data_IF_252983752314
#
_entry.id   IF_252983752314
#
_cell.length_a   1.000
_cell.length_b   1.000
_cell.length_c   1.000
_cell.angle_alpha   90.00
_cell.angle_beta   90.00
_cell.angle_gamma   90.00
#
_symmetry.space_group_name_H-M   'P 1'
#
loop_
_entity.id
_entity.type
_entity.pdbx_description
1 polymer ?
#
# COMPACT_ATOMS: atom_id res chain seq x y z
N UNK A 1 11.84 51.24 -6.27
CA UNK A 1 12.46 49.75 -6.40
C UNK A 1 11.99 48.78 -5.08
N UNK A 2 11.22 48.46 -4.79
CA UNK A 2 11.65 47.27 -3.80
C UNK A 2 11.74 46.32 -3.78
N UNK A 3 12.37 45.23 -2.88
CA UNK A 3 13.45 44.34 -2.67
C UNK A 3 12.21 42.71 -2.75
N UNK A 4 12.86 42.12 -3.99
CA UNK A 4 12.00 40.73 -4.01
C UNK A 4 12.44 39.86 -3.10
N UNK A 5 11.52 39.87 -2.16
CA UNK A 5 12.05 38.76 -0.85
C UNK A 5 11.01 37.02 -1.52
N UNK A 6 11.95 36.59 -2.18
CA UNK A 6 11.64 35.43 -2.64
C UNK A 6 11.60 34.73 -1.16
N UNK A 7 10.30 34.69 -0.26
CA UNK A 7 10.66 33.58 1.06
C UNK A 7 10.09 32.49 0.28
N UNK A 8 11.25 31.33 0.34
CA UNK A 8 11.41 29.98 0.11
C UNK A 8 10.59 29.78 1.51
N UNK A 9 9.68 29.42 1.47
CA UNK A 9 8.62 28.40 2.39
C UNK A 9 9.37 26.96 2.78
N UNK A 10 10.06 27.40 4.32
CA UNK A 10 10.11 25.78 4.78
C UNK A 10 9.08 24.85 4.98
N UNK A 11 9.46 23.60 4.37
CA UNK A 11 8.48 22.77 3.92
C UNK A 11 7.93 22.18 5.39
N UNK A 12 6.74 22.19 5.79
CA UNK A 12 6.27 21.73 7.14
C UNK A 12 6.74 20.16 6.88
N UNK A 13 6.88 19.88 8.20
CA UNK A 13 7.72 18.65 8.62
C UNK A 13 9.10 18.31 8.73
N UNK A 14 10.20 18.53 9.09
CA UNK A 14 11.65 18.41 9.22
C UNK A 14 11.91 18.67 7.99
N UNK A 15 13.29 19.26 7.79
CA UNK A 15 14.53 18.83 6.99
C UNK A 15 14.84 17.52 6.31
N UNK A 16 13.69 16.85 5.68
CA UNK A 16 13.60 15.79 4.84
C UNK A 16 14.69 15.78 3.85
N UNK A 17 15.05 16.61 3.08
CA UNK A 17 15.86 16.74 1.91
C UNK A 17 17.34 15.93 2.47
N UNK A 18 17.78 16.12 3.42
CA UNK A 18 18.93 15.33 3.62
C UNK A 18 18.76 13.43 4.03
N UNK A 19 17.99 13.51 4.52
CA UNK A 19 17.85 11.74 4.69
C UNK A 19 17.33 11.33 3.29
N UNK A 20 16.90 12.04 2.02
CA UNK A 20 16.61 11.67 0.98
C UNK A 20 17.39 11.88 -0.36
N UNK A 21 18.77 13.26 0.11
CA UNK A 21 19.94 13.14 -0.57
C UNK A 21 20.73 11.94 -1.54
N UNK A 22 20.78 10.81 -0.66
CA UNK A 22 21.08 9.65 -1.24
C UNK A 22 20.44 9.24 -2.75
N UNK A 23 19.35 9.08 -2.75
CA UNK A 23 17.98 8.43 -3.42
C UNK A 23 18.06 9.47 -4.59
N UNK A 24 18.25 10.51 -4.59
CA UNK A 24 18.32 11.54 -5.49
C UNK A 24 19.51 11.90 -6.83
N UNK A 25 20.72 11.72 -5.14
CA UNK A 25 22.36 11.57 -6.31
C UNK A 25 22.41 10.06 -6.99
N UNK A 26 21.63 8.73 -6.71
CA UNK A 26 21.87 7.61 -7.06
C UNK A 26 20.46 6.78 -7.73
N UNK A 27 19.30 7.73 -8.60
CA UNK A 27 18.18 7.27 -8.90
C UNK A 27 18.76 5.91 -9.46
N UNK A 28 19.65 5.46 -10.59
CA UNK A 28 19.64 3.91 -10.93
C UNK A 28 20.12 3.20 -10.50
N UNK A 29 20.00 3.18 -9.00
CA UNK A 29 19.94 2.22 -7.81
C UNK A 29 19.03 2.68 -6.59
N UNK A 30 18.43 3.06 -7.19
CA UNK A 30 17.31 3.29 -5.92
C UNK A 30 16.09 3.38 -6.53
N UNK A 31 14.75 2.48 -5.48
CA UNK A 31 13.61 2.36 -5.28
C UNK A 31 12.42 3.25 -4.86
N UNK A 32 11.80 3.89 -5.42
CA UNK A 32 10.47 5.08 -5.04
C UNK A 32 9.27 3.49 -4.71
N UNK A 33 8.96 3.73 -3.56
CA UNK A 33 7.73 2.90 -3.46
C UNK A 33 6.77 3.53 -2.14
N UNK A 34 5.50 3.38 -2.69
CA UNK A 34 4.66 4.34 -2.25
C UNK A 34 3.17 3.41 -1.75
N UNK A 35 2.12 3.53 -1.13
CA UNK A 35 0.99 3.05 -0.48
C UNK A 35 0.00 4.03 -1.49
N UNK A 36 -0.66 3.55 -1.66
CA UNK A 36 -2.01 4.55 -2.79
C UNK A 36 -3.68 4.96 -2.11
N UNK A 37 -3.98 4.52 -1.59
CA UNK A 37 -5.13 5.41 -0.76
C UNK A 37 -5.10 5.23 0.72
N UNK A 38 -4.80 7.26 0.77
CA UNK A 38 -4.44 7.87 2.20
C UNK A 38 -3.04 8.37 2.21
N UNK A 39 -2.54 8.07 0.75
CA UNK A 39 -0.77 8.25 0.69
C UNK A 39 -0.22 8.89 -0.63
N UNK A 40 -1.08 8.31 -2.01
CA UNK A 40 -1.56 8.79 -3.01
C UNK A 40 -2.56 9.14 -3.73
N UNK A 41 -3.80 8.99 -2.96
CA UNK A 41 -5.01 9.42 -3.25
C UNK A 41 -5.73 9.45 -2.07
N UNK A 42 -6.76 10.28 -1.85
CA UNK A 42 -7.36 10.87 -0.38
C UNK A 42 -8.19 9.29 -0.14
N UNK A 43 -8.34 9.05 1.21
CA UNK A 43 -9.66 8.27 1.63
C UNK A 43 -10.81 8.37 1.44
N UNK A 44 -11.46 8.04 0.40
CA UNK A 44 -12.75 8.49 0.39
C UNK A 44 -13.73 6.94 1.11
N UNK A 45 -15.21 7.40 1.03
CA UNK A 45 -16.30 6.85 1.18
C UNK A 45 -16.17 5.46 0.28
N UNK A 46 -16.41 5.37 -0.90
CA UNK A 46 -16.68 4.42 -1.88
C UNK A 46 -15.07 4.71 -2.68
N UNK A 47 -14.55 3.31 -2.32
CA UNK A 47 -13.17 2.94 -3.29
C UNK A 47 -13.32 3.24 -4.94
N UNK A 48 -14.28 3.20 -5.79
CA UNK A 48 -14.54 3.89 -6.90
C UNK A 48 -14.66 5.00 -7.14
N UNK A 49 -14.75 5.89 -5.95
CA UNK A 49 -14.74 7.49 -6.00
C UNK A 49 -12.88 8.10 -5.72
N UNK A 50 -11.77 6.49 -5.41
CA UNK A 50 -10.80 7.68 -5.29
C UNK A 50 -9.93 8.06 -6.56
N UNK A 51 -9.51 8.93 -6.49
CA UNK A 51 -8.86 9.55 -7.54
C UNK A 51 -7.66 9.61 -7.22
N UNK A 52 -6.31 9.57 -7.65
CA UNK A 52 -5.02 10.13 -7.97
C UNK A 52 -5.13 11.18 -8.27
N UNK A 53 -4.50 12.39 -7.68
CA UNK A 53 -4.12 13.83 -8.77
C UNK A 53 -3.35 14.00 -9.36
N UNK A 54 -3.57 14.96 -10.75
CA UNK A 54 -2.72 14.51 -11.80
C UNK A 54 -1.71 14.72 -11.76
N UNK A 55 -1.20 15.54 -10.54
CA UNK A 55 0.01 16.34 -10.00
C UNK A 55 1.24 14.99 -9.24
N UNK A 56 0.32 14.05 -9.00
CA UNK A 56 0.72 12.96 -8.51
C UNK A 56 1.29 11.93 -9.34
N UNK A 57 0.66 12.23 -10.40
CA UNK A 57 1.02 10.62 -11.80
C UNK A 57 1.99 11.48 -12.77
N UNK A 58 2.24 12.83 -12.72
CA UNK A 58 3.25 13.50 -13.62
C UNK A 58 4.36 13.36 -12.64
N UNK A 59 4.38 13.41 -11.52
CA UNK A 59 5.40 13.18 -10.46
C UNK A 59 6.45 12.05 -10.55
N UNK A 60 5.27 10.73 -10.48
CA UNK A 60 5.41 9.12 -10.57
C UNK A 60 5.76 9.36 -11.63
N UNK A 61 5.18 9.27 -13.23
CA UNK A 61 5.88 9.55 -14.55
C UNK A 61 7.56 9.92 -14.65
N UNK A 62 8.00 11.01 -14.40
CA UNK A 62 9.13 11.54 -13.99
C UNK A 62 9.95 10.71 -13.78
N UNK A 63 9.43 10.13 -12.26
CA UNK A 63 10.54 9.74 -11.24
C UNK A 63 10.53 7.53 -12.33
N UNK A 64 9.76 7.66 -12.86
CA UNK A 64 9.49 6.01 -13.57
C UNK A 64 10.79 6.75 -14.56
N UNK A 65 10.94 7.37 -15.31
CA UNK A 65 12.08 8.00 -16.39
C UNK A 65 13.15 7.41 -15.95
N UNK A 66 13.17 8.15 -14.87
CA UNK A 66 14.77 8.16 -13.94
C UNK A 66 15.28 7.33 -12.51
N UNK A 67 14.34 6.82 -11.73
CA UNK A 67 14.54 5.58 -10.69
C UNK A 67 15.03 4.26 -11.61
N UNK A 68 15.53 3.68 -10.52
CA UNK A 68 15.83 2.23 -11.12
C UNK A 68 14.29 1.49 -10.60
N UNK A 69 13.43 1.55 -9.90
CA UNK A 69 11.70 1.32 -9.93
C UNK A 69 11.36 2.16 -8.87
N UNK A 70 9.89 2.58 -9.52
CA UNK A 70 8.81 3.12 -9.36
C UNK A 70 7.62 2.19 -8.77
N UNK A 71 6.90 2.10 -7.71
CA UNK A 71 6.03 0.74 -7.80
C UNK A 71 5.22 1.40 -6.55
N UNK A 72 4.17 1.33 -6.39
CA UNK A 72 2.66 0.90 -5.67
C UNK A 72 2.22 -0.32 -5.02
N UNK A 73 2.34 -0.11 -3.49
CA UNK A 73 2.12 -1.06 -2.86
C UNK A 73 0.32 -0.92 -2.19
N UNK A 74 -0.52 -1.94 -2.48
CA UNK A 74 -2.07 -1.36 -2.15
C UNK A 74 -3.09 -2.25 -1.58
N UNK A 75 -3.98 -2.39 -1.16
CA UNK A 75 -4.75 -3.51 -0.84
C UNK A 75 -5.95 -3.56 -1.86
N UNK A 76 -5.75 -3.16 -2.79
CA UNK A 76 -6.29 -2.98 -4.16
C UNK A 76 -5.83 -4.19 -4.65
N UNK A 77 -6.66 -4.95 -5.96
CA UNK A 77 -5.90 -5.48 -6.86
C UNK A 77 -5.03 -4.61 -7.54
N UNK A 78 -3.76 -5.49 -8.29
CA UNK A 78 -2.96 -4.58 -8.79
C UNK A 78 -3.15 -4.14 -10.35
N UNK A 79 -4.40 -4.85 -10.68
CA UNK A 79 -4.81 -4.16 -12.13
C UNK A 79 -5.90 -2.79 -11.62
N UNK A 80 -6.85 -3.12 -10.47
CA UNK A 80 -7.08 -1.82 -9.82
C UNK A 80 -6.23 -0.95 -9.81
N UNK A 81 -4.99 -0.98 -8.79
CA UNK A 81 -4.46 0.35 -8.41
C UNK A 81 -3.94 0.67 -9.76
N UNK A 82 -3.07 -0.28 -10.75
CA UNK A 82 -2.77 0.21 -11.97
C UNK A 82 -3.41 1.44 -12.66
N UNK A 83 -4.63 0.53 -12.74
CA UNK A 83 -5.66 1.77 -13.37
C UNK A 83 -6.24 3.16 -12.59
N UNK A 84 -6.27 3.31 -11.31
CA UNK A 84 -6.92 4.37 -10.65
C UNK A 84 -5.33 4.97 -10.37
N UNK A 85 -4.32 4.52 -10.40
CA UNK A 85 -3.23 5.42 -10.52
C UNK A 85 -2.79 5.78 -12.03
N UNK A 86 -2.95 5.18 -12.87
CA UNK A 86 -3.43 5.25 -14.66
C UNK A 86 -1.32 5.24 -15.37
N UNK A 87 -0.83 4.44 -15.09
CA UNK A 87 0.67 4.74 -15.37
C UNK A 87 0.91 3.08 -15.91
N UNK A 88 1.48 2.58 -16.35
CA UNK A 88 1.74 1.18 -16.65
C UNK A 88 3.30 0.89 -17.12
N UNK A 89 4.00 2.15 -16.89
CA UNK A 89 5.42 2.09 -16.13
C UNK A 89 5.83 1.96 -14.93
N UNK A 90 4.96 1.73 -14.04
CA UNK A 90 4.81 1.11 -12.79
C UNK A 90 5.32 -0.15 -12.21
N UNK A 91 6.04 -0.41 -11.40
CA UNK A 91 5.34 -1.87 -10.62
C UNK A 91 3.92 -1.47 -9.42
N UNK A 92 3.19 -2.90 -9.52
CA UNK A 92 1.86 -2.69 -8.87
C UNK A 92 1.69 -4.05 -7.93
N UNK A 93 2.03 -3.78 -6.48
CA UNK A 93 1.99 -5.12 -5.59
C UNK A 93 0.88 -4.70 -5.22
N UNK A 94 -0.36 -5.78 -5.69
CA UNK A 94 -2.00 -5.76 -5.29
C UNK A 94 -2.23 -6.54 -4.50
N UNK A 95 -3.57 -6.43 -3.75
CA UNK A 95 -3.82 -7.42 -2.35
C UNK A 95 -2.86 -7.36 -1.47
N UNK A 96 -2.52 -6.44 -1.08
CA UNK A 96 -1.46 -6.53 0.37
C UNK A 96 0.02 -6.98 -0.17
N UNK A 97 0.01 -7.51 -1.14
CA UNK A 97 1.48 -7.74 -1.95
C UNK A 97 1.30 -9.23 -2.01
N UNK A 98 -0.12 -9.88 -1.83
CA UNK A 98 -0.57 -11.53 -2.49
C UNK A 98 -0.26 -11.49 -4.02
N UNK A 99 -0.35 -10.21 -4.57
CA UNK A 99 -0.04 -10.51 -6.22
C UNK A 99 0.89 -9.21 -7.04
N UNK A 100 1.49 -9.68 -7.82
CA UNK A 100 2.88 -8.49 -8.53
C UNK A 100 2.48 -8.67 -10.07
N UNK A 101 2.57 -6.91 -10.32
CA UNK A 101 2.40 -6.86 -11.92
C UNK A 101 3.90 -6.21 -12.00
N UNK A 102 4.55 -5.81 -12.53
CA UNK A 102 5.75 -5.25 -13.28
C UNK A 102 5.41 -4.50 -14.32
N UNK A 103 6.14 -3.54 -14.75
CA UNK A 103 5.52 -2.49 -16.08
C UNK A 103 5.97 -3.79 -17.32
N UNK A 104 5.33 -3.42 -18.23
CA UNK A 104 4.92 -4.19 -18.93
C UNK A 104 4.03 -5.62 -19.24
N UNK A 105 3.49 -5.86 -18.00
CA UNK A 105 3.26 -7.10 -18.07
C UNK A 105 1.45 -6.83 -17.87
N UNK A 106 0.65 -7.23 -18.57
CA UNK A 106 -0.89 -7.36 -18.76
C UNK A 106 -1.42 -7.98 -17.60
N UNK A 107 -1.01 -9.09 -16.88
CA UNK A 107 -1.81 -9.90 -15.62
C UNK A 107 -0.50 -10.06 -14.59
N UNK A 108 -1.20 -9.98 -13.33
CA UNK A 108 -0.12 -9.84 -12.15
C UNK A 108 -0.18 -11.62 -11.88
N UNK A 109 1.07 -11.68 -11.65
CA UNK A 109 1.43 -12.51 -11.01
C UNK A 109 1.14 -13.39 -9.63
N UNK A 110 0.64 -14.21 -9.00
CA UNK A 110 0.38 -14.39 -7.80
C UNK A 110 1.86 -14.36 -6.89
N UNK A 111 1.60 -14.05 -5.81
CA UNK A 111 2.82 -14.31 -4.79
C UNK A 111 3.60 -15.56 -4.84
N UNK A 112 4.35 -16.26 -4.79
CA UNK A 112 4.20 -18.10 -4.50
C UNK A 112 3.93 -18.81 -3.16
N UNK A 113 3.56 -17.69 -2.01
CA UNK A 113 3.19 -18.29 -1.00
C UNK A 113 1.58 -18.37 -1.02
N UNK A 114 0.64 -17.93 -2.14
CA UNK A 114 -0.59 -18.13 -2.33
C UNK A 114 -0.86 -19.35 -3.51
N UNK A 115 0.20 -18.96 -4.42
CA UNK A 115 -0.05 -20.41 -5.30
C UNK A 115 -0.38 -21.90 -5.09
N UNK A 116 -1.65 -21.96 -5.88
CA UNK A 116 -2.48 -23.36 -5.55
C UNK A 116 -2.94 -23.00 -4.42
N UNK A 117 -3.96 -22.02 -3.39
CA UNK A 117 -4.12 -21.78 -2.65
C UNK A 117 -5.24 -20.46 -2.81
N UNK A 118 -5.50 -20.19 -3.76
CA UNK A 118 -5.76 -18.86 -4.62
C UNK A 118 -7.42 -18.99 -4.37
N UNK A 119 -8.03 -20.16 -4.00
CA UNK A 119 -9.68 -20.23 -4.30
C UNK A 119 -9.49 -20.84 -2.74
N UNK A 120 -9.38 -21.00 -1.65
CA UNK A 120 -9.27 -21.51 -0.08
C UNK A 120 -10.51 -20.59 0.55
N UNK A 121 -10.44 -19.33 0.50
CA UNK A 121 -10.85 -18.13 0.70
C UNK A 121 -12.62 -18.01 0.22
N UNK A 122 -12.13 -18.60 -0.94
CA UNK A 122 -13.52 -18.50 -2.25
C UNK A 122 -14.42 -19.75 -1.96
N UNK A 123 -13.69 -20.60 -1.58
CA UNK A 123 -14.24 -21.72 -1.31
C UNK A 123 -14.56 -22.02 -0.26
N UNK A 124 -14.56 -21.49 1.02
CA UNK A 124 -14.90 -21.55 2.55
C UNK A 124 -16.05 -20.40 2.55
N UNK A 125 -16.20 -19.51 1.99
CA UNK A 125 -16.95 -18.78 1.99
C UNK A 125 -18.33 -19.41 1.06
N UNK A 126 -17.91 -19.87 0.25
CA UNK A 126 -19.22 -20.67 -0.88
C UNK A 126 -19.96 -21.98 0.03
N UNK A 127 -19.32 -22.48 1.21
CA UNK A 127 -19.72 -23.59 1.68
C UNK A 127 -20.58 -22.60 2.45
N UNK A 128 -20.51 -21.53 3.10
CA UNK A 128 -21.44 -20.58 3.99
C UNK A 128 -22.61 -19.49 3.41
N UNK A 129 -22.33 -19.52 2.03
CA UNK A 129 -22.90 -18.30 1.31
C UNK A 129 -24.55 -18.10 1.85
N UNK A 130 -25.14 -19.36 2.12
CA UNK A 130 -26.72 -18.92 2.62
C UNK A 130 -27.00 -18.53 4.08
N UNK A 131 -25.85 -18.43 4.61
CA UNK A 131 -25.46 -17.34 5.81
C UNK A 131 -24.67 -16.09 6.02
N UNK A 132 -24.51 -15.50 4.93
CA UNK A 132 -23.65 -13.93 4.36
C UNK A 132 -25.26 -13.11 4.25
N UNK A 133 -26.05 -13.61 2.85
CA UNK A 133 -27.35 -13.25 2.86
C UNK A 133 -27.96 -12.59 4.28
N UNK A 134 -28.07 -13.64 4.74
CA UNK A 134 -28.65 -13.59 6.09
C UNK A 134 -28.59 -12.86 6.88
N UNK A 135 -27.29 -12.38 7.13
CA UNK A 135 -26.42 -11.68 7.91
C UNK A 135 -26.22 -10.30 7.41
N UNK A 136 -26.50 -10.00 6.42
CA UNK A 136 -26.37 -8.86 5.63
C UNK A 136 -24.84 -8.12 5.45
N UNK A 137 -24.17 -9.33 4.92
CA UNK A 137 -22.74 -9.40 4.81
C UNK A 137 -22.49 -9.36 3.17
N UNK A 138 -22.07 -8.33 2.57
CA UNK A 138 -21.89 -7.85 1.04
C UNK A 138 -20.36 -8.66 0.97
N UNK A 139 -20.44 -10.25 -0.06
CA UNK A 139 -19.36 -10.60 -0.53
C UNK A 139 -18.69 -9.39 -1.69
N UNK A 140 -17.19 -9.48 -1.60
CA UNK A 140 -16.74 -8.79 -2.57
C UNK A 140 -15.37 -10.15 -3.01
N UNK A 141 -15.35 -10.27 -4.32
CA UNK A 141 -14.04 -11.04 -4.42
C UNK A 141 -13.12 -10.72 -5.57
N UNK A 142 -11.38 -10.79 -4.64
CA UNK A 142 -10.52 -9.54 -5.12
C UNK A 142 -9.57 -10.83 -5.52
N UNK A 143 -9.86 -11.87 -5.65
CA UNK A 143 -9.20 -13.20 -6.09
C UNK A 143 -8.83 -14.09 -4.76
N UNK A 144 -7.46 -14.05 -4.61
CA UNK A 144 -7.03 -14.39 -3.19
C UNK A 144 -7.86 -14.80 -2.36
N UNK A 145 -8.22 -13.23 -1.79
CA UNK A 145 -8.90 -12.32 -0.30
C UNK A 145 -9.89 -12.29 -1.27
N UNK A 146 -11.19 -12.83 -0.10
CA UNK A 146 -12.62 -12.47 -0.17
C UNK A 146 -12.68 -11.37 1.12
N UNK A 147 -13.57 -10.45 0.54
CA UNK A 147 -14.24 -9.62 1.87
C UNK A 147 -15.80 -9.47 1.73
N UNK A 148 -15.73 -9.37 3.40
CA UNK A 148 -17.03 -9.06 3.82
C UNK A 148 -17.22 -7.89 4.16
N UNK A 149 -18.36 -7.09 3.48
CA UNK A 149 -19.05 -5.54 3.93
C UNK A 149 -20.07 -5.72 5.15
N UNK A 150 -20.06 -4.77 5.65
CA UNK A 150 -21.26 -4.58 6.45
C UNK A 150 -21.91 -3.17 6.57
N UNK A 151 -20.93 -2.34 5.78
CA UNK A 151 -21.26 -1.01 5.43
C UNK A 151 -22.61 -0.76 4.76
N UNK A 152 -23.49 0.04 5.45
CA UNK A 152 -25.16 0.06 5.00
C UNK A 152 -25.58 -1.14 5.00
N UNK A 153 -25.63 -2.08 5.89
CA UNK A 153 -26.37 -3.25 6.50
C UNK A 153 -27.43 -2.41 7.04
N UNK A 154 -28.93 -3.46 7.16
CA UNK A 154 -29.70 -2.84 7.73
C UNK A 154 -29.71 -2.53 9.40
N UNK A 155 -28.94 -3.91 9.76
CA UNK A 155 -28.36 -4.03 11.37
C UNK A 155 -26.76 -4.12 11.26
N UNK A 156 -25.99 -3.06 11.49
CA UNK A 156 -24.47 -3.13 11.14
C UNK A 156 -23.78 -3.92 12.82
N UNK A 157 -24.45 -3.85 13.69
CA UNK A 157 -23.89 -4.22 14.90
C UNK A 157 -24.09 -5.73 14.85
N UNK A 158 -25.41 -6.06 14.60
CA UNK A 158 -25.42 -7.77 14.11
C UNK A 158 -24.64 -8.09 13.07
N UNK A 159 -24.12 -7.53 11.81
CA UNK A 159 -23.35 -7.98 10.83
C UNK A 159 -22.29 -8.29 11.31
N UNK A 160 -21.68 -7.35 12.09
CA UNK A 160 -20.12 -7.22 12.79
C UNK A 160 -19.76 -8.63 13.60
N UNK A 161 -20.99 -9.10 14.39
CA UNK A 161 -21.02 -10.35 14.89
C UNK A 161 -21.01 -11.21 14.35
N UNK A 162 -22.06 -10.85 13.55
CA UNK A 162 -21.58 -12.51 12.74
C UNK A 162 -20.82 -12.79 11.36
N UNK A 163 -19.49 -11.69 11.07
CA UNK A 163 -18.31 -11.73 10.60
C UNK A 163 -17.17 -11.90 11.63
N UNK A 164 -17.42 -11.29 13.15
CA UNK A 164 -16.76 -12.01 13.63
C UNK A 164 -16.66 -13.86 14.24
N UNK A 165 -17.82 -14.34 14.00
CA UNK A 165 -17.99 -15.89 14.12
C UNK A 165 -17.63 -16.48 12.72
N UNK A 166 -17.71 -15.62 11.92
CA UNK A 166 -17.20 -16.25 10.43
C UNK A 166 -15.44 -16.13 10.24
N UNK A 167 -15.08 -15.14 10.61
CA UNK A 167 -13.53 -15.16 11.02
C UNK A 167 -13.06 -16.32 11.80
N UNK A 168 -13.84 -16.43 12.84
CA UNK A 168 -13.55 -17.31 13.85
C UNK A 168 -13.39 -19.02 13.16
N UNK A 169 -14.21 -19.19 12.66
CA UNK A 169 -14.44 -20.25 11.34
C UNK A 169 -13.56 -20.29 10.36
N UNK A 170 -13.27 -19.44 9.64
CA UNK A 170 -11.87 -19.50 8.69
C UNK A 170 -10.91 -19.74 9.19
N UNK A 171 -10.35 -19.00 10.64
CA UNK A 171 -8.89 -19.15 11.31
C UNK A 171 -8.85 -20.54 11.31
N UNK A 172 -10.03 -21.11 12.20
CA UNK A 172 -10.25 -22.62 12.01
C UNK A 172 -9.85 -23.67 10.55
N UNK A 173 -10.46 -23.40 10.01
CA UNK A 173 -10.13 -23.17 8.06
C UNK A 173 -8.63 -23.45 7.83
N UNK A 174 -8.07 -22.93 8.37
CA UNK A 174 -6.54 -22.17 7.77
C UNK A 174 -6.30 -21.29 7.01
N UNK A 175 -7.33 -19.94 7.22
CA UNK A 175 -7.47 -19.10 6.36
C UNK A 175 -7.14 -17.75 7.65
N UNK A 176 -6.77 -16.59 7.58
CA UNK A 176 -5.77 -15.55 8.01
C UNK A 176 -7.22 -14.48 7.66
N UNK A 177 -8.33 -14.43 8.84
CA UNK A 177 -8.69 -13.02 8.97
C UNK A 177 -7.92 -11.73 8.75
N UNK A 178 -8.48 -10.65 8.64
CA UNK A 178 -7.81 -9.39 8.89
C UNK A 178 -9.27 -8.08 8.33
N UNK A 179 -9.09 -7.53 9.73
CA UNK A 179 -10.18 -6.59 9.55
C UNK A 179 -9.61 -5.34 9.45
N UNK A 180 -10.56 -4.21 8.61
CA UNK A 180 -10.47 -3.21 8.20
C UNK A 180 -11.35 -2.77 9.02
N UNK A 181 -12.15 -1.39 8.29
CA UNK A 181 -12.95 -0.36 7.94
C UNK A 181 -14.54 -0.46 8.03
N UNK A 182 -14.94 -1.86 8.53
CA UNK A 182 -16.34 -2.07 8.20
C UNK A 182 -16.57 -3.44 7.33
N UNK A 183 -15.08 -4.32 6.82
CA UNK A 183 -14.82 -5.20 6.23
C UNK A 183 -13.88 -6.10 6.92
N UNK A 184 -13.93 -7.41 6.54
CA UNK A 184 -14.06 -8.86 7.42
C UNK A 184 -12.54 -9.09 5.59
N UNK A 185 -11.51 -9.24 5.83
CA UNK A 185 -11.21 -10.20 4.58
C UNK A 185 -10.53 -11.26 5.01
N UNK A 186 -11.11 -12.28 4.45
CA UNK A 186 -10.10 -13.62 4.46
C UNK A 186 -9.46 -14.30 3.16
N UNK A 187 -8.54 -14.73 3.62
CA UNK A 187 -7.12 -14.96 3.30
C UNK A 187 -6.19 -16.06 3.20
N UNK A 188 -5.90 -16.90 1.88
CA UNK A 188 -4.71 -17.91 2.89
C UNK A 188 -3.57 -17.44 3.53
N UNK A 189 -3.33 -18.54 4.62
CA UNK A 189 -2.03 -17.65 5.43
C UNK A 189 -1.09 -17.74 4.54
N UNK A 190 -0.25 -17.07 4.59
CA UNK A 190 0.38 -16.48 3.60
C UNK A 190 1.82 -15.75 3.97
N UNK A 191 3.23 -16.07 4.02
CA UNK A 191 4.00 -14.64 4.42
C UNK A 191 4.16 -13.74 3.63
N UNK A 192 3.25 -13.53 3.05
CA UNK A 192 2.65 -11.74 2.38
C UNK A 192 2.29 -10.81 3.02
N UNK A 193 2.32 -10.31 2.77
CA UNK A 193 1.95 -8.65 3.27
C UNK A 193 2.48 -7.37 2.92
N UNK A 194 2.51 -6.03 2.70
CA UNK A 194 3.47 -5.16 2.45
C UNK A 194 4.99 -4.98 2.56
N UNK A 195 5.03 -6.21 3.59
CA UNK A 195 6.45 -6.43 4.14
C UNK A 195 7.31 -7.54 2.94
N UNK A 196 6.30 -8.21 2.52
CA UNK A 196 6.41 -9.59 1.36
C UNK A 196 6.71 -8.74 -0.10
N UNK A 197 5.59 -7.59 -0.63
CA UNK A 197 5.67 -6.78 -1.51
C UNK A 197 7.16 -6.04 -1.66
N UNK A 198 7.16 -5.49 -0.38
CA UNK A 198 8.66 -4.46 -0.21
C UNK A 198 9.70 -5.80 -0.65
N UNK A 199 10.08 -6.85 -0.17
CA UNK A 199 10.80 -7.81 -0.44
C UNK A 199 10.82 -8.45 -1.72
N UNK A 200 9.89 -8.77 -2.64
CA UNK A 200 9.47 -8.85 -3.77
C UNK A 200 10.12 -8.15 -4.72
N UNK A 201 9.54 -6.49 -4.47
CA UNK A 201 10.44 -5.28 -5.38
C UNK A 201 11.33 -4.96 -5.48
N UNK A 202 12.28 -5.42 -4.24
CA UNK A 202 13.58 -5.58 -3.91
C UNK A 202 14.51 -6.12 -4.18
N UNK A 203 14.42 -7.23 -4.77
CA UNK A 203 14.67 -8.41 -5.07
C UNK A 203 16.20 -8.46 -5.88
N UNK A 204 15.85 -7.23 -7.12
CA UNK A 204 16.83 -6.93 -7.52
C UNK A 204 18.47 -6.78 -6.69
N UNK A 205 19.53 -7.05 -6.98
CA UNK A 205 20.37 -6.40 -5.96
C UNK A 205 20.88 -5.87 -6.64
N UNK A 206 20.69 -5.00 -7.51
CA UNK A 206 21.37 -3.44 -8.14
C UNK A 206 20.52 -2.46 -7.27
N UNK A 207 19.70 -2.77 -6.79
CA UNK A 207 18.90 -1.69 -6.03
C UNK A 207 19.53 -1.90 -4.50
N UNK A 208 20.20 -0.88 -3.83
CA UNK A 208 20.20 -0.50 -2.37
C UNK A 208 20.20 0.42 -1.63
N UNK A 209 19.59 1.54 -2.71
CA UNK A 209 18.42 2.19 -1.77
C UNK A 209 17.16 2.50 -1.92
N UNK A 210 16.49 2.47 -1.14
CA UNK A 210 15.16 2.48 -1.18
C UNK A 210 14.07 3.80 0.09
N UNK A 211 13.02 4.11 -0.73
CA UNK A 211 11.80 4.88 -0.01
C UNK A 211 10.52 4.13 -0.08
N UNK A 212 10.10 3.93 0.88
CA UNK A 212 8.59 3.74 1.42
C UNK A 212 7.51 4.67 1.86
N UNK A 213 6.76 4.97 1.17
CA UNK A 213 5.57 5.82 2.19
C UNK A 213 4.35 5.48 2.22
N UNK A 214 3.68 5.39 3.61
CA UNK A 214 2.50 4.98 3.78
C UNK A 214 1.82 5.55 4.92
N UNK A 215 0.57 5.44 5.01
CA UNK A 215 -0.67 6.38 6.05
C UNK A 215 -0.97 5.59 6.85
N UNK A 216 -1.10 4.00 7.19
CA UNK A 216 -1.80 3.19 7.89
C UNK A 216 -1.16 2.17 8.25
N UNK A 217 -1.54 1.19 9.36
CA UNK A 217 -1.06 0.22 10.46
C UNK A 217 -0.17 -0.60 9.09
N UNK A 218 -1.06 -0.94 8.09
CA UNK A 218 0.18 -2.14 7.32
C UNK A 218 1.24 -1.58 6.45
N UNK A 219 1.07 0.02 6.55
CA UNK A 219 2.70 0.01 6.28
C UNK A 219 3.44 0.23 7.02
N UNK A 220 3.55 0.07 8.45
CA UNK A 220 4.34 -0.49 9.62
C UNK A 220 5.34 -1.84 8.93
N UNK A 221 4.39 -2.84 8.78
CA UNK A 221 5.22 -3.96 8.01
C UNK A 221 6.24 -3.89 6.72
N UNK A 222 5.76 -2.45 5.81
CA UNK A 222 7.00 -2.18 4.67
C UNK A 222 8.02 -1.57 5.69
N UNK A 223 7.53 -0.47 6.62
CA UNK A 223 8.82 -0.09 7.10
C UNK A 223 9.69 -1.12 7.72
N UNK A 224 9.37 -2.42 8.84
CA UNK A 224 10.22 -3.26 9.25
C UNK A 224 11.16 -3.94 8.42
N UNK A 225 10.07 -4.39 7.02
CA UNK A 225 10.90 -4.97 6.36
C UNK A 225 12.44 -3.90 5.22
N UNK A 226 11.84 -2.89 4.88
CA UNK A 226 12.92 -1.60 4.80
C UNK A 226 13.91 -2.16 5.83
N UNK A 227 13.38 -2.09 7.13
CA UNK A 227 14.64 -1.62 7.93
C UNK A 227 15.52 -2.91 8.24
N UNK A 228 15.02 -4.19 8.15
CA UNK A 228 15.48 -5.57 7.99
C UNK A 228 16.20 -5.84 6.75
N UNK A 229 15.78 -5.18 5.83
CA UNK A 229 17.09 -5.61 4.38
C UNK A 229 17.89 -4.57 4.87
N UNK A 230 18.20 -3.71 5.18
CA UNK A 230 19.07 -2.65 5.83
C UNK A 230 20.02 -3.25 6.61
N UNK A 231 19.34 -4.03 7.87
CA UNK A 231 20.27 -4.33 8.62
C UNK A 231 20.98 -5.71 8.19
N UNK A 232 20.26 -6.34 7.21
CA UNK A 232 21.16 -7.56 6.38
C UNK A 232 22.01 -7.25 5.53
N UNK A 233 22.49 -5.47 5.36
CA UNK A 233 23.41 -5.47 4.33
C UNK A 233 22.95 -5.00 2.85
N UNK A 234 21.74 -5.56 2.77
CA UNK A 234 20.90 -5.76 1.49
C UNK A 234 20.30 -4.24 0.48
N UNK A 235 20.09 -3.62 1.37
CA UNK A 235 19.85 -1.97 1.23
C UNK A 235 21.58 -1.00 2.21
N UNK A 236 21.80 -0.32 1.29
CA UNK A 236 22.64 1.05 1.84
C UNK A 236 21.83 1.81 2.62
N UNK A 237 21.30 2.90 2.12
CA UNK A 237 19.67 3.51 2.73
C UNK A 237 18.77 3.09 2.43
N UNK A 238 18.04 2.73 3.70
CA UNK A 238 16.14 2.42 3.59
C UNK A 238 15.68 4.04 4.57
N UNK A 239 14.56 4.95 3.79
CA UNK A 239 13.72 6.05 3.96
C UNK A 239 11.99 5.54 4.00
N UNK A 240 11.68 5.33 5.66
CA UNK A 240 10.32 5.31 5.73
C UNK A 240 9.64 6.19 6.05
N UNK A 241 8.36 6.82 5.35
CA UNK A 241 7.74 7.88 5.33
C UNK A 241 6.59 7.86 5.78
N UNK A 242 5.90 8.81 6.87
CA UNK A 242 4.73 8.15 7.30
C UNK A 242 4.22 9.49 6.68
N UNK A 243 3.00 9.49 5.80
CA UNK A 243 2.17 10.41 5.60
C UNK A 243 0.82 11.01 6.71
N UNK A 244 1.28 11.50 7.34
CA UNK A 244 0.24 11.84 8.63
C UNK A 244 -1.37 12.18 8.46
N UNK A 245 -2.44 11.60 9.13
CA UNK A 245 -3.33 12.29 9.35
C UNK A 245 -4.40 11.96 10.29
N UNK A 246 -5.58 12.89 10.36
CA UNK A 246 -6.04 12.55 11.90
C UNK A 246 -6.71 11.25 11.86
N UNK A 247 -6.53 10.58 11.13
CA UNK A 247 -7.27 9.25 11.65
C UNK A 247 -6.13 8.17 11.06
N UNK A 248 -5.44 8.29 10.78
CA UNK A 248 -3.73 7.73 11.16
C UNK A 248 -3.63 7.29 12.41
N UNK A 249 -2.81 5.77 12.15
CA UNK A 249 -2.82 5.27 13.42
C UNK A 249 -1.13 5.70 14.55
N UNK A 250 -1.29 6.52 15.52
CA UNK A 250 -0.30 7.17 16.82
C UNK A 250 1.43 6.67 16.03
N UNK A 251 1.56 4.97 16.04
CA UNK A 251 2.35 4.06 15.89
C UNK A 251 3.04 4.82 14.27
N UNK A 252 2.32 5.26 13.52
CA UNK A 252 3.38 5.41 12.07
C UNK A 252 4.43 6.97 12.53
N UNK A 253 3.98 8.04 13.18
CA UNK A 253 5.17 9.11 13.36
C UNK A 253 6.43 8.15 14.29
N UNK A 254 5.52 7.31 15.11
CA UNK A 254 7.13 6.81 16.19
C UNK A 254 8.32 5.95 15.18
N UNK A 255 7.16 5.50 14.25
CA UNK A 255 8.07 4.23 13.01
C UNK A 255 8.46 4.99 12.01
N UNK A 256 8.43 6.66 11.86
CA UNK A 256 8.83 7.10 10.56
C UNK A 256 10.28 7.70 10.65
N UNK A 257 10.92 7.90 9.52
CA UNK A 257 12.29 8.61 9.49
C UNK A 257 11.79 9.97 9.57
N UNK A 258 10.75 9.87 8.25
CA UNK A 258 10.27 11.62 7.54
C UNK A 258 8.76 11.13 8.22
N UNK A 259 8.13 12.48 8.61
CA UNK A 259 6.89 12.48 8.89
C UNK A 259 6.53 13.48 8.00
N UNK A 260 5.41 13.61 6.95
CA UNK A 260 4.17 14.79 5.99
C UNK A 260 3.04 14.75 6.55
N UNK A 261 2.60 16.15 6.33
CA UNK A 261 1.34 15.99 6.45
C UNK A 261 0.74 15.85 5.26
N UNK A 262 -0.59 14.82 5.21
CA UNK A 262 -1.46 14.54 4.18
C UNK A 262 -1.10 14.13 3.12
N UNK A 263 -1.53 14.36 1.66
CA UNK A 263 -1.37 13.91 0.33
C UNK A 263 -0.14 14.97 0.05
N UNK A 264 -0.52 16.32 0.57
CA UNK A 264 0.60 17.13 0.08
C UNK A 264 1.99 17.64 0.69
N UNK A 265 2.12 16.52 1.46
CA UNK A 265 3.50 16.75 2.25
C UNK A 265 3.95 15.71 1.26
N UNK A 266 3.53 14.04 0.90
CA UNK A 266 4.16 13.22 -0.14
C UNK A 266 4.01 13.70 -1.46
N UNK A 267 3.77 14.47 -2.17
CA UNK A 267 3.92 15.10 -3.40
C UNK A 267 5.04 16.03 -3.51
N UNK A 268 4.83 16.38 -2.13
CA UNK A 268 6.15 17.40 -2.03
C UNK A 268 7.38 17.01 -2.54
N UNK A 269 7.80 15.51 -2.11
CA UNK A 269 8.89 14.95 -1.81
C UNK A 269 9.09 14.23 -2.92
N UNK A 270 7.48 13.22 -3.86
CA UNK A 270 7.70 13.33 -5.08
C UNK A 270 8.28 13.68 -6.16
N UNK A 271 8.24 15.43 -6.18
CA UNK A 271 8.22 16.26 -7.32
C UNK A 271 9.89 16.58 -6.71
N UNK A 272 10.16 16.72 -5.30
CA UNK A 272 11.52 17.20 -5.36
C UNK A 272 12.12 16.01 -5.77
N UNK A 273 12.54 14.83 -5.51
CA UNK A 273 13.00 13.65 -6.28
C UNK A 273 12.69 13.73 -7.78
N UNK A 274 11.75 13.91 -8.17
CA UNK A 274 11.97 14.24 -9.43
C UNK A 274 12.46 15.59 -10.42
N UNK A 275 13.14 16.35 -9.49
CA UNK A 275 13.88 17.33 -10.36
C UNK A 275 15.27 16.85 -10.18
#
# INVERSE_FOLDING_TARGET
>A
MPPDSKTGGRPPGGDWTAALAPLREEPGRSAILTDVDGTLAPIVERAEDATVPAAAREALAALAERYALVGCISGRQALEARRLVGLDTLAYAGNHGLELLLPGEEEPRPDPSVVGRENEASEFLASIDHRLEAAGLRREDKGPIQALHWRGSADEAAAESRAHEIAIEAGRAGLEPRWGRKVLELRPVSGGGKDGAVASLLADEQLDLAIYAGDDRTDLDAFRRLRELRAEGRLHAAVCVGVLSPEGPAELQEESDVTVEELGGWLAILRWLAE
#
